data_IF_333231497362
#
_entry.id   IF_333231497362
#
_cell.length_a   1.000
_cell.length_b   1.000
_cell.length_c   1.000
_cell.angle_alpha   90.00
_cell.angle_beta   90.00
_cell.angle_gamma   90.00
#
_symmetry.space_group_name_H-M   'P 1'
#
loop_
_entity.id
_entity.type
_entity.pdbx_description
1 polymer ?
#
# COMPACT_ATOMS: atom_id res chain seq x y z
N UNK A 1 26.28 -15.55 -37.85
CA UNK A 1 26.70 -14.32 -36.67
C UNK A 1 24.95 -13.96 -36.54
N UNK A 2 24.87 -13.97 -34.99
CA UNK A 2 24.14 -13.61 -34.45
C UNK A 2 23.32 -12.04 -34.39
N UNK A 3 22.03 -12.10 -35.02
CA UNK A 3 21.67 -10.90 -34.61
C UNK A 3 20.64 -10.59 -33.70
N UNK A 4 21.50 -10.40 -32.18
CA UNK A 4 20.44 -9.96 -31.59
C UNK A 4 21.24 -8.60 -31.52
N UNK A 5 20.51 -7.74 -31.58
CA UNK A 5 20.15 -6.53 -31.50
C UNK A 5 19.93 -6.28 -29.87
N UNK A 6 20.87 -6.20 -29.06
CA UNK A 6 20.41 -5.64 -27.56
C UNK A 6 19.94 -4.48 -27.84
N UNK A 7 18.57 -4.15 -27.87
CA UNK A 7 17.80 -2.63 -27.80
C UNK A 7 18.29 -2.51 -26.29
N UNK A 8 19.17 -1.37 -26.58
CA UNK A 8 19.33 -0.40 -25.03
C UNK A 8 18.42 -0.29 -23.83
N UNK A 9 18.13 -0.78 -22.84
CA UNK A 9 17.08 0.14 -22.18
C UNK A 9 17.22 1.38 -22.34
N UNK A 10 15.96 2.27 -22.10
CA UNK A 10 15.87 3.50 -21.88
C UNK A 10 16.73 3.88 -20.63
N UNK A 11 17.55 5.48 -21.46
CA UNK A 11 18.67 5.80 -20.60
C UNK A 11 17.86 6.75 -19.25
N UNK A 12 17.58 5.94 -18.05
CA UNK A 12 16.65 6.52 -16.68
C UNK A 12 17.86 7.19 -16.38
N UNK A 13 17.30 8.61 -16.78
CA UNK A 13 17.97 10.17 -16.13
C UNK A 13 18.16 9.98 -14.92
N UNK A 14 19.42 10.04 -14.32
CA UNK A 14 19.63 10.99 -13.10
C UNK A 14 18.46 12.09 -13.04
N UNK A 15 17.74 12.16 -12.10
CA UNK A 15 17.19 13.05 -11.45
C UNK A 15 17.39 14.57 -11.43
N UNK A 16 16.61 15.63 -12.58
CA UNK A 16 17.57 16.79 -12.54
C UNK A 16 16.54 18.09 -11.21
N UNK A 17 17.40 18.81 -10.69
CA UNK A 17 16.40 19.29 -9.48
C UNK A 17 15.23 20.32 -10.28
N UNK A 18 14.17 20.37 -9.67
CA UNK A 18 12.65 20.70 -9.83
C UNK A 18 12.49 22.21 -9.95
N UNK A 19 11.72 22.71 -10.47
CA UNK A 19 10.61 23.81 -10.45
C UNK A 19 9.48 23.35 -10.34
N UNK A 20 8.63 23.66 -9.93
CA UNK A 20 6.91 23.64 -9.51
C UNK A 20 6.15 24.49 -10.11
N UNK A 21 5.78 23.96 -11.21
CA UNK A 21 4.23 24.73 -11.83
C UNK A 21 3.43 23.81 -11.30
N UNK A 22 2.15 23.79 -10.98
CA UNK A 22 1.31 22.93 -10.73
C UNK A 22 0.25 23.29 -11.52
N UNK A 23 -0.14 23.59 -12.60
CA UNK A 23 -1.36 24.11 -13.38
C UNK A 23 -2.46 22.28 -13.74
N UNK A 24 -3.69 22.41 -13.27
CA UNK A 24 -4.40 21.32 -13.63
C UNK A 24 -4.50 21.14 -15.37
N UNK A 25 -3.65 19.91 -15.45
CA UNK A 25 -3.43 18.84 -16.63
C UNK A 25 -1.57 18.88 -17.35
N UNK A 26 -1.08 19.82 -16.57
CA UNK A 26 0.79 19.71 -16.71
C UNK A 26 1.03 18.29 -15.97
N UNK A 27 2.72 18.15 -16.88
CA UNK A 27 2.67 16.95 -16.15
C UNK A 27 3.09 17.06 -14.60
N UNK A 28 2.98 16.03 -13.58
CA UNK A 28 3.64 15.99 -12.64
C UNK A 28 5.01 16.65 -12.44
N UNK A 29 5.20 18.03 -11.64
CA UNK A 29 6.55 17.93 -11.38
C UNK A 29 7.16 17.28 -9.95
N UNK A 30 8.46 17.22 -9.91
CA UNK A 30 9.34 16.23 -8.79
C UNK A 30 8.34 16.57 -7.32
N UNK A 31 7.84 17.77 -7.23
CA UNK A 31 7.14 18.06 -5.71
C UNK A 31 5.72 16.94 -5.81
N UNK A 32 4.92 16.78 -7.01
CA UNK A 32 4.11 15.39 -7.23
C UNK A 32 4.46 14.14 -6.87
N UNK A 33 5.87 13.81 -7.16
CA UNK A 33 6.38 12.92 -7.01
C UNK A 33 6.31 12.64 -5.95
N UNK A 34 6.84 13.43 -5.14
CA UNK A 34 7.43 13.72 -3.53
C UNK A 34 5.88 13.62 -2.52
N UNK A 35 5.20 14.44 -3.67
CA UNK A 35 3.73 14.14 -2.60
C UNK A 35 3.26 13.29 -2.31
N UNK A 36 3.63 12.38 -3.48
CA UNK A 36 3.05 10.77 -3.86
C UNK A 36 3.36 9.94 -3.22
N UNK A 37 4.95 9.88 -3.10
CA UNK A 37 5.53 9.09 -2.08
C UNK A 37 5.44 9.13 -0.50
N UNK A 38 5.17 10.44 -0.30
CA UNK A 38 4.74 10.77 1.03
C UNK A 38 3.20 10.16 1.53
N UNK A 39 1.92 10.12 0.24
CA UNK A 39 0.81 9.56 0.73
C UNK A 39 1.31 8.02 0.67
N UNK A 40 2.07 7.21 -0.11
CA UNK A 40 2.34 5.87 0.31
C UNK A 40 3.28 5.48 1.50
N UNK A 41 3.89 6.48 1.87
CA UNK A 41 4.68 5.98 2.69
C UNK A 41 4.12 6.25 4.19
N UNK A 42 2.79 7.59 4.27
CA UNK A 42 1.79 7.90 5.01
C UNK A 42 0.81 6.52 5.84
N UNK A 43 0.26 5.77 4.39
CA UNK A 43 -0.80 4.99 4.24
C UNK A 43 0.31 3.55 4.89
N UNK A 44 1.88 3.09 4.20
CA UNK A 44 2.29 2.07 4.86
C UNK A 44 2.98 2.25 6.49
N UNK A 45 2.66 3.47 7.00
CA UNK A 45 3.41 3.36 8.49
C UNK A 45 2.00 3.29 9.21
N UNK A 46 1.03 2.95 8.75
CA UNK A 46 0.01 2.51 9.84
C UNK A 46 0.18 0.73 9.47
N UNK A 47 0.45 0.56 10.75
CA UNK A 47 0.47 -1.25 11.18
C UNK A 47 -0.97 -2.09 10.27
N UNK A 48 -1.66 -1.88 10.52
CA UNK A 48 -3.09 -2.24 9.66
C UNK A 48 -2.99 -2.26 8.39
N UNK A 49 -2.69 -1.10 7.73
CA UNK A 49 -2.20 -1.12 6.47
C UNK A 49 -1.27 -1.78 5.64
N UNK A 50 0.32 -1.88 6.57
CA UNK A 50 0.91 -2.12 6.20
C UNK A 50 1.25 -3.95 6.15
N UNK A 51 0.72 -4.10 7.30
CA UNK A 51 -0.15 -5.89 7.78
C UNK A 51 -0.66 -6.46 6.71
N UNK A 52 -2.15 -5.61 5.96
CA UNK A 52 -2.72 -5.94 5.27
C UNK A 52 -2.31 -6.40 3.83
N UNK A 53 -1.25 -4.97 3.37
CA UNK A 53 -1.10 -5.24 2.00
C UNK A 53 0.34 -6.21 2.01
N UNK A 54 1.32 -6.56 3.26
CA UNK A 54 2.32 -7.32 3.39
C UNK A 54 1.42 -9.06 3.19
N UNK A 55 0.35 -9.12 3.79
CA UNK A 55 -0.10 -10.53 3.72
C UNK A 55 -0.48 -10.63 2.03
N UNK A 56 -1.32 -10.01 1.72
CA UNK A 56 -1.85 -10.05 0.18
C UNK A 56 -0.60 -10.50 -0.99
N UNK A 57 0.08 -9.34 -0.65
CA UNK A 57 1.95 -9.41 -1.29
C UNK A 57 2.60 -10.71 -1.29
N UNK A 58 2.51 -11.29 0.18
CA UNK A 58 3.73 -12.16 0.26
C UNK A 58 2.86 -13.45 -0.24
N UNK A 59 1.58 -13.29 -0.01
CA UNK A 59 0.32 -14.80 -0.47
C UNK A 59 0.72 -14.84 -2.13
N UNK A 60 0.51 -13.80 -2.83
CA UNK A 60 0.30 -13.82 -3.74
C UNK A 60 2.00 -14.24 -4.97
N UNK A 61 3.04 -13.41 -4.41
CA UNK A 61 4.46 -13.70 -4.29
C UNK A 61 4.78 -15.28 -4.28
N UNK A 62 4.12 -15.89 -3.66
CA UNK A 62 4.06 -17.43 -3.51
C UNK A 62 3.80 -17.93 -4.50
N UNK A 63 2.76 -18.01 -5.17
CA UNK A 63 1.99 -18.35 -6.18
C UNK A 63 3.40 -18.77 -7.09
N UNK A 64 3.05 -20.04 -7.70
CA UNK A 64 3.56 -20.30 -9.31
C UNK A 64 2.62 -20.17 -10.18
N UNK A 65 3.53 -19.87 -11.25
CA UNK A 65 2.72 -19.44 -12.78
C UNK A 65 2.31 -20.99 -13.27
N UNK A 66 1.70 -21.01 -14.19
CA UNK A 66 1.56 -22.36 -14.95
C UNK A 66 0.58 -21.24 -15.72
N UNK A 67 0.97 -22.08 -16.92
CA UNK A 67 0.29 -21.79 -18.80
C UNK A 67 -0.38 -22.89 -19.41
N UNK A 68 -1.25 -22.66 -19.78
CA UNK A 68 -2.38 -23.46 -20.65
C UNK A 68 -2.46 -23.22 -21.46
N UNK A 69 -3.10 -24.05 -22.46
CA UNK A 69 -4.30 -23.39 -23.75
C UNK A 69 -5.49 -24.62 -23.96
N UNK A 70 -6.44 -23.76 -23.95
CA UNK A 70 -8.06 -24.35 -24.11
C UNK A 70 -8.16 -25.37 -25.30
N UNK A 71 -8.22 -26.36 -25.03
CA UNK A 71 -8.76 -27.31 -26.10
C UNK A 71 -9.91 -27.77 -26.07
N UNK A 72 -10.90 -27.81 -27.22
CA UNK A 72 -12.42 -28.03 -27.44
C UNK A 72 -12.51 -29.65 -27.13
N UNK A 73 -13.05 -30.20 -26.67
CA UNK A 73 -13.08 -32.06 -26.14
C UNK A 73 -14.75 -31.85 -26.91
N UNK A 74 -15.51 -31.49 -27.06
CA UNK A 74 -16.48 -31.79 -28.13
C UNK A 74 -18.09 -31.30 -27.12
N UNK A 75 -17.54 -30.62 -25.63
CA UNK A 75 -18.77 -30.44 -24.65
C UNK A 75 -18.24 -28.99 -23.72
N UNK A 76 -17.16 -29.56 -23.82
CA UNK A 76 -16.77 -27.85 -22.83
C UNK A 76 -14.95 -27.90 -23.45
N UNK A 77 -14.47 -26.62 -22.51
CA UNK A 77 -13.24 -26.31 -22.42
C UNK A 77 -12.11 -26.84 -21.38
N UNK A 78 -11.80 -27.55 -21.89
CA UNK A 78 -10.36 -28.49 -21.31
C UNK A 78 -9.33 -27.28 -21.02
N UNK A 79 -8.57 -27.30 -19.99
CA UNK A 79 -7.04 -26.64 -19.57
C UNK A 79 -6.17 -27.69 -20.36
N UNK A 80 -5.13 -27.55 -21.12
CA UNK A 80 -3.98 -28.56 -21.33
C UNK A 80 -2.84 -27.72 -20.46
N UNK A 81 -2.30 -28.10 -20.17
CA UNK A 81 -1.04 -27.42 -19.46
C UNK A 81 0.38 -27.56 -20.16
N UNK A 82 1.08 -26.62 -20.49
CA UNK A 82 1.85 -27.08 -21.22
C UNK A 82 3.45 -25.83 -20.49
N UNK A 83 4.83 -26.11 -20.96
CA UNK A 83 5.75 -25.74 -20.21
C UNK A 83 5.84 -24.10 -20.46
N UNK A 84 6.08 -23.65 -18.80
CA UNK A 84 6.20 -22.33 -19.20
C UNK A 84 7.04 -21.37 -19.83
N UNK A 85 6.88 -20.49 -20.23
CA UNK A 85 7.82 -19.63 -20.69
C UNK A 85 8.77 -19.18 -19.62
N UNK A 86 10.13 -18.74 -19.91
CA UNK A 86 11.45 -18.72 -18.79
C UNK A 86 11.02 -17.40 -18.38
N UNK A 87 10.31 -16.56 -18.35
CA UNK A 87 10.10 -15.27 -17.76
C UNK A 87 9.42 -15.24 -16.69
N UNK A 88 8.57 -16.59 -16.49
CA UNK A 88 7.24 -16.99 -15.46
C UNK A 88 8.20 -17.04 -14.52
N UNK A 89 9.65 -17.49 -14.49
CA UNK A 89 10.37 -18.17 -13.24
C UNK A 89 11.02 -17.09 -13.01
N UNK A 90 11.54 -16.37 -14.09
CA UNK A 90 12.65 -15.05 -13.81
C UNK A 90 12.41 -14.17 -14.57
N UNK A 91 11.04 -13.12 -14.45
CA UNK A 91 11.24 -12.34 -14.93
C UNK A 91 12.09 -11.01 -15.62
N UNK A 92 13.08 -10.83 -14.23
CA UNK A 92 14.24 -9.75 -14.35
C UNK A 92 15.82 -10.51 -14.09
N UNK A 93 16.73 -10.47 -14.63
CA UNK A 93 17.99 -11.18 -14.55
C UNK A 93 18.94 -10.47 -13.16
N UNK A 94 18.32 -9.40 -12.89
CA UNK A 94 19.05 -8.37 -11.51
C UNK A 94 18.11 -9.21 -10.77
N UNK A 95 16.61 -8.69 -10.62
CA UNK A 95 15.55 -8.64 -9.58
C UNK A 95 15.04 -10.02 -9.49
N UNK A 96 14.61 -10.73 -7.55
CA UNK A 96 13.75 -11.72 -7.62
C UNK A 96 12.61 -11.93 -8.24
N UNK A 97 12.07 -12.83 -8.70
CA UNK A 97 10.45 -12.99 -9.12
C UNK A 97 9.90 -12.45 -8.14
N UNK A 98 9.58 -13.19 -6.84
CA UNK A 98 8.61 -12.83 -5.74
C UNK A 98 8.85 -10.73 -5.24
N UNK A 99 10.02 -10.28 -5.35
CA UNK A 99 10.24 -8.82 -4.96
C UNK A 99 9.40 -8.04 -6.11
N UNK A 100 9.75 -8.70 -7.67
CA UNK A 100 8.61 -8.42 -8.67
C UNK A 100 7.13 -8.26 -8.37
N UNK A 101 6.92 -9.38 -8.28
CA UNK A 101 5.13 -9.60 -8.36
C UNK A 101 4.63 -9.02 -6.70
N UNK A 102 5.47 -8.92 -5.74
CA UNK A 102 4.85 -8.00 -4.09
C UNK A 102 4.78 -6.59 -4.75
N UNK A 103 5.91 -6.01 -5.91
CA UNK A 103 6.16 -4.97 -5.58
C UNK A 103 4.60 -4.42 -6.63
N UNK A 104 4.11 -5.16 -7.75
CA UNK A 104 3.52 -5.00 -8.09
C UNK A 104 2.39 -5.08 -7.97
N UNK A 105 1.64 -6.15 -6.92
CA UNK A 105 0.54 -6.53 -5.83
C UNK A 105 0.16 -5.10 -5.22
N UNK A 106 1.57 -4.19 -4.79
CA UNK A 106 1.30 -3.00 -4.06
C UNK A 106 1.20 -2.08 -4.54
N UNK A 107 1.87 -2.20 -6.06
CA UNK A 107 1.00 -0.86 -6.55
C UNK A 107 -0.43 -0.84 -7.06
N UNK A 108 -0.92 -2.59 -7.12
CA UNK A 108 -2.43 -2.55 -7.72
C UNK A 108 -3.08 -1.93 -6.38
N UNK A 109 -2.88 -2.69 -5.28
CA UNK A 109 -3.33 -2.24 -3.78
C UNK A 109 -3.72 -0.88 -3.49
N UNK A 110 -2.35 0.09 -3.72
CA UNK A 110 -2.09 1.41 -3.66
C UNK A 110 -2.82 2.52 -4.39
N UNK A 111 -2.70 2.13 -5.79
CA UNK A 111 -3.00 2.97 -6.82
C UNK A 111 -3.90 2.32 -7.90
N UNK A 112 -4.27 0.72 -7.91
CA UNK A 112 -4.91 0.83 -8.76
C UNK A 112 -4.51 -0.12 -10.15
N UNK A 113 -3.57 0.07 -10.35
CA UNK A 113 -2.59 -0.23 -11.17
C UNK A 113 -1.11 -0.07 -11.36
N UNK A 114 0.04 -0.92 -12.30
CA UNK A 114 0.96 -1.19 -11.88
C UNK A 114 1.64 -1.33 -13.43
N UNK A 115 2.98 -0.97 -13.72
CA UNK A 115 3.70 -1.37 -14.63
C UNK A 115 4.60 -1.67 -14.77
N UNK A 116 5.13 -2.83 -15.72
CA UNK A 116 6.16 -3.67 -16.27
C UNK A 116 6.73 -2.81 -17.47
N UNK A 117 8.07 -2.72 -18.04
CA UNK A 117 8.93 -2.37 -19.01
C UNK A 117 9.54 -3.52 -19.73
N UNK A 118 9.04 -4.03 -20.64
CA UNK A 118 9.45 -4.99 -21.52
C UNK A 118 11.61 -4.64 -21.79
N UNK A 119 12.28 -5.50 -21.24
CA UNK A 119 13.56 -5.25 -21.21
C UNK A 119 14.13 -5.89 -22.74
N UNK A 120 13.94 -7.39 -22.87
CA UNK A 120 14.40 -7.80 -24.11
C UNK A 120 13.23 -9.05 -24.52
N UNK A 121 13.22 -8.94 -25.96
CA UNK A 121 12.57 -10.35 -26.55
C UNK A 121 12.89 -11.35 -27.37
N UNK A 122 12.36 -12.54 -26.90
CA UNK A 122 12.97 -13.24 -28.02
C UNK A 122 12.74 -12.79 -29.12
N UNK A 123 13.49 -14.23 -30.29
CA UNK A 123 13.04 -14.30 -31.39
C UNK A 123 11.67 -14.06 -32.15
N UNK A 124 10.76 -14.26 -31.86
CA UNK A 124 9.62 -14.53 -32.01
C UNK A 124 8.90 -13.14 -32.35
N UNK A 125 9.11 -12.35 -31.06
CA UNK A 125 8.81 -10.56 -30.84
C UNK A 125 8.05 -10.72 -29.70
N UNK A 126 8.03 -11.86 -28.88
CA UNK A 126 7.48 -12.19 -27.75
C UNK A 126 8.50 -11.37 -26.30
N UNK A 127 7.76 -10.70 -25.35
CA UNK A 127 8.74 -10.65 -24.12
C UNK A 127 9.64 -12.05 -23.93
N UNK A 128 11.26 -11.70 -23.63
CA UNK A 128 11.64 -12.60 -22.77
C UNK A 128 12.20 -12.07 -21.38
N UNK A 129 12.21 -10.54 -20.69
CA UNK A 129 12.32 -10.44 -19.86
C UNK A 129 11.67 -8.96 -19.30
N UNK A 130 11.22 -8.53 -18.24
CA UNK A 130 10.99 -7.09 -17.50
C UNK A 130 11.33 -6.63 -16.70
N UNK A 131 10.93 -5.54 -16.40
CA UNK A 131 11.38 -4.46 -15.28
C UNK A 131 10.21 -4.07 -14.98
N UNK A 132 10.08 -4.11 -13.39
CA UNK A 132 8.86 -3.25 -12.93
C UNK A 132 8.89 -1.76 -12.53
N UNK A 133 8.54 -1.18 -12.87
CA UNK A 133 8.51 0.41 -12.51
C UNK A 133 7.36 0.89 -11.25
N UNK A 134 8.07 1.68 -10.60
CA UNK A 134 7.25 1.75 -9.50
C UNK A 134 6.39 3.40 -9.85
N UNK A 135 5.06 3.04 -9.71
CA UNK A 135 3.99 3.27 -10.23
C UNK A 135 4.06 5.23 -10.19
N UNK A 136 5.01 5.28 -8.76
CA UNK A 136 5.60 7.07 -8.58
C UNK A 136 6.38 7.68 -10.07
N UNK A 137 7.06 6.77 -10.00
CA UNK A 137 7.73 7.46 -11.84
C UNK A 137 7.12 7.32 -13.23
N UNK A 138 5.62 6.73 -13.01
CA UNK A 138 5.05 6.86 -14.45
C UNK A 138 4.03 7.84 -14.16
N UNK A 139 4.12 8.65 -15.42
CA UNK A 139 3.10 9.48 -15.71
C UNK A 139 2.49 9.25 -16.98
N UNK A 140 0.71 9.15 -16.98
CA UNK A 140 0.05 8.81 -18.11
C UNK A 140 -1.11 9.71 -18.02
N UNK A 141 -1.69 10.64 -19.53
CA UNK A 141 -2.66 11.95 -19.76
C UNK A 141 -4.03 11.63 -18.53
N UNK A 142 -4.29 10.22 -18.42
CA UNK A 142 -5.40 9.87 -16.81
C UNK A 142 -4.77 9.52 -15.67
N UNK A 143 -4.60 10.05 -15.08
CA UNK A 143 -4.21 10.59 -14.00
C UNK A 143 -5.26 10.25 -12.94
N UNK A 144 -6.22 9.84 -12.85
CA UNK A 144 -7.49 9.93 -11.67
C UNK A 144 -8.21 8.86 -11.75
N UNK A 145 -7.49 7.55 -12.03
CA UNK A 145 -7.70 6.26 -11.05
C UNK A 145 -8.31 5.49 -12.65
N UNK A 146 -8.80 3.94 -12.10
CA UNK A 146 -9.00 2.64 -12.86
C UNK A 146 -10.24 3.14 -13.83
N UNK A 147 -11.18 3.49 -13.04
CA UNK A 147 -12.07 4.51 -14.18
C UNK A 147 -12.28 4.69 -14.52
N UNK A 148 -11.57 5.37 -14.85
CA UNK A 148 -11.39 6.97 -15.83
C UNK A 148 -9.78 6.54 -16.61
N UNK A 149 -9.63 5.47 -16.44
CA UNK A 149 -8.64 4.93 -16.86
C UNK A 149 -8.44 4.32 -18.26
N UNK A 150 -7.61 5.34 -19.63
CA UNK A 150 -7.73 4.98 -20.94
C UNK A 150 -6.50 4.22 -20.97
N UNK A 151 -5.92 3.30 -21.98
CA UNK A 151 -4.97 2.38 -22.17
C UNK A 151 -4.37 4.27 -23.18
N UNK A 152 -3.37 4.70 -22.07
CA UNK A 152 -2.47 5.84 -22.17
C UNK A 152 -1.85 5.64 -23.87
N UNK A 153 -1.59 6.63 -25.34
CA UNK A 153 -1.41 7.08 -25.78
C UNK A 153 0.13 7.24 -25.65
N UNK A 154 -0.06 7.87 -24.56
CA UNK A 154 1.53 8.40 -24.28
C UNK A 154 1.82 8.28 -22.33
N UNK A 155 2.95 7.31 -22.55
CA UNK A 155 3.38 7.09 -21.34
C UNK A 155 5.17 7.57 -21.23
N UNK A 156 5.57 8.25 -19.88
CA UNK A 156 6.51 9.11 -19.67
C UNK A 156 6.63 7.91 -18.67
N UNK A 157 8.37 7.47 -18.38
CA UNK A 157 8.67 7.11 -17.16
C UNK A 157 9.98 7.77 -17.07
N UNK A 158 9.89 8.21 -15.99
CA UNK A 158 10.83 9.66 -15.56
C UNK A 158 10.92 11.31 -16.13
N UNK A 159 10.33 11.33 -16.63
CA UNK A 159 9.65 12.20 -17.80
C UNK A 159 10.35 11.98 -19.08
N UNK A 160 10.46 10.66 -19.37
CA UNK A 160 10.87 9.78 -20.86
C UNK A 160 9.69 9.35 -21.51
N UNK A 161 9.72 10.13 -22.71
CA UNK A 161 8.27 9.26 -23.65
C UNK A 161 8.65 7.69 -23.86
N UNK A 162 7.88 6.86 -23.76
CA UNK A 162 8.08 5.38 -23.77
C UNK A 162 6.97 4.85 -24.51
N UNK A 163 7.41 4.13 -25.67
CA UNK A 163 6.22 3.66 -26.73
C UNK A 163 4.98 2.63 -25.99
N UNK A 164 4.04 3.01 -25.61
CA UNK A 164 2.88 1.89 -24.79
C UNK A 164 2.78 0.58 -25.12
N UNK A 165 3.18 0.08 -26.44
CA UNK A 165 3.68 -1.45 -27.06
C UNK A 165 4.78 -2.12 -25.92
N UNK A 166 5.61 -1.28 -25.80
CA UNK A 166 6.80 -1.37 -24.50
C UNK A 166 6.36 -1.74 -23.43
N UNK A 167 5.17 -1.40 -22.68
CA UNK A 167 4.70 -1.17 -21.24
C UNK A 167 3.67 -2.22 -20.93
N UNK A 168 3.52 -3.01 -20.22
CA UNK A 168 2.51 -3.79 -19.65
C UNK A 168 2.47 -3.91 -18.82
N UNK A 169 0.48 -2.68 -19.03
CA UNK A 169 -0.38 -1.99 -17.60
C UNK A 169 -0.90 -3.24 -17.22
N UNK A 170 -0.76 -3.29 -15.96
CA UNK A 170 -2.10 -3.93 -14.72
C UNK A 170 -3.25 -2.96 -14.84
N UNK A 171 -4.54 -3.45 -14.56
CA UNK A 171 -5.04 -2.62 -14.16
C UNK A 171 -6.09 -3.31 -13.25
N UNK A 172 -6.46 -2.59 -12.01
CA UNK A 172 -6.98 -3.77 -10.86
C UNK A 172 -8.36 -3.69 -10.97
N UNK A 173 -9.39 -4.72 -11.10
CA UNK A 173 -10.31 -4.31 -11.14
C UNK A 173 -11.21 -3.45 -9.82
N UNK A 174 -10.72 -3.18 -8.97
CA UNK A 174 -10.70 -2.27 -7.48
C UNK A 174 -9.86 -1.20 -7.27
N UNK A 175 -10.39 0.24 -7.03
CA UNK A 175 -9.98 1.19 -7.26
C UNK A 175 -8.72 0.93 -6.29
N UNK A 176 -7.51 2.09 -6.01
CA UNK A 176 -6.47 1.75 -5.32
C UNK A 176 -6.88 2.47 -4.21
N UNK A 177 -6.58 2.12 -2.63
CA UNK A 177 -6.87 2.56 -1.40
C UNK A 177 -6.48 3.70 -1.19
N UNK A 178 -5.55 4.82 -1.60
CA UNK A 178 -5.27 5.35 -1.67
C UNK A 178 -5.86 6.54 -2.24
N UNK A 179 -6.61 6.20 -3.23
CA UNK A 179 -8.23 6.81 -3.36
C UNK A 179 -9.07 6.69 -2.55
N UNK A 180 -10.00 5.40 -2.38
CA UNK A 180 -11.29 4.73 -1.92
C UNK A 180 -11.02 5.16 -0.10
N UNK A 181 -9.78 4.60 0.55
CA UNK A 181 -9.25 4.55 1.79
C UNK A 181 -8.93 5.89 2.38
N UNK A 182 -8.24 6.68 1.67
CA UNK A 182 -8.10 8.24 1.65
C UNK A 182 -8.33 8.84 2.76
N UNK A 183 -9.39 8.95 3.35
CA UNK A 183 -10.07 9.49 4.67
C UNK A 183 -9.62 8.66 5.89
N UNK A 184 -10.10 7.14 5.44
CA UNK A 184 -10.12 6.40 6.54
C UNK A 184 -8.26 6.82 7.15
N UNK A 185 -7.17 6.53 6.16
CA UNK A 185 -5.97 6.46 6.63
C UNK A 185 -5.94 7.85 7.52
N UNK A 186 -6.26 9.09 6.59
CA UNK A 186 -6.12 10.15 7.72
C UNK A 186 -6.76 10.30 8.87
N UNK A 187 -7.96 9.67 8.99
CA UNK A 187 -8.53 9.69 10.28
C UNK A 187 -7.48 8.68 10.97
N UNK A 188 -6.96 7.43 10.71
CA UNK A 188 -6.15 6.76 11.65
C UNK A 188 -4.77 7.68 12.00
N UNK A 189 -4.45 8.35 10.57
CA UNK A 189 -2.96 9.37 11.31
C UNK A 189 -3.04 10.51 12.10
N UNK A 190 -4.10 10.57 12.13
CA UNK A 190 -4.57 11.50 13.27
C UNK A 190 -5.23 10.77 14.46
N UNK A 191 -5.54 10.36 14.95
CA UNK A 191 -5.80 9.28 16.14
C UNK A 191 -4.31 8.94 16.97
N UNK A 192 -3.46 8.52 15.81
CA UNK A 192 -2.18 8.10 16.03
C UNK A 192 -1.35 9.02 16.55
N UNK A 193 -1.47 10.19 16.17
CA UNK A 193 -0.90 11.57 16.27
C UNK A 193 -1.25 11.81 17.66
N UNK A 194 -2.50 11.73 17.85
CA UNK A 194 -3.02 12.33 19.00
C UNK A 194 -3.08 11.28 20.40
N UNK A 195 -2.87 10.18 20.00
CA UNK A 195 -2.15 9.06 20.91
C UNK A 195 -0.75 9.65 21.42
N UNK A 196 0.04 10.04 20.22
CA UNK A 196 1.79 10.12 20.61
C UNK A 196 1.98 11.24 21.19
N UNK A 197 1.51 12.58 20.76
CA UNK A 197 1.12 13.57 21.50
C UNK A 197 0.52 13.39 23.21
N UNK A 198 -0.20 12.56 23.83
CA UNK A 198 -0.99 12.10 24.50
C UNK A 198 0.30 11.65 25.56
N UNK A 199 1.28 10.41 24.67
CA UNK A 199 2.27 9.92 25.47
C UNK A 199 3.58 10.99 25.59
N UNK A 200 3.84 11.69 25.13
CA UNK A 200 4.73 12.00 25.08
C UNK A 200 4.71 13.54 25.76
N UNK A 201 3.59 14.02 26.06
CA UNK A 201 3.47 15.13 27.15
C UNK A 201 3.81 14.71 28.24
N UNK A 202 4.59 15.05 28.97
CA UNK A 202 4.40 14.86 30.65
C UNK A 202 3.26 15.18 31.55
N UNK A 203 2.43 15.34 31.25
CA UNK A 203 0.76 15.81 31.57
C UNK A 203 -0.33 15.55 30.59
N UNK A 204 0.11 14.77 29.97
CA UNK A 204 -1.00 14.40 28.55
C UNK A 204 -1.41 16.09 27.41
N UNK A 205 -2.05 16.09 27.37
CA UNK A 205 -2.67 16.78 26.55
C UNK A 205 -2.90 17.73 27.99
N UNK A 206 -2.69 19.31 27.55
CA UNK A 206 -2.71 20.47 27.79
C UNK A 206 -3.63 20.84 28.70
N UNK A 207 -4.18 19.86 30.19
CA UNK A 207 -5.67 19.85 30.71
C UNK A 207 -5.77 20.47 31.85
N UNK A 208 -5.30 21.85 31.24
CA UNK A 208 -5.75 22.67 32.61
C UNK A 208 -5.23 24.49 31.61
N UNK A 209 -5.99 25.27 32.67
CA UNK A 209 -5.17 26.64 32.54
C UNK A 209 -5.06 27.51 33.61
N UNK A 210 -4.06 28.41 33.37
CA UNK A 210 -3.85 29.76 34.99
C UNK A 210 -5.30 30.54 34.78
N UNK A 211 -5.61 30.60 36.58
CA UNK A 211 -6.36 31.23 36.39
C UNK A 211 -5.81 32.41 37.78
N UNK A 212 -6.04 33.49 37.04
CA UNK A 212 -6.12 34.13 38.54
C UNK A 212 -7.04 34.40 39.61
N UNK A 213 -6.57 34.51 40.84
CA UNK A 213 -7.54 34.77 41.84
C UNK A 213 -8.02 35.76 41.75
N UNK A 214 -9.28 36.46 42.53
CA UNK A 214 -10.31 37.49 42.18
C UNK A 214 -9.56 38.48 43.13
N UNK A 215 -8.41 38.49 44.16
CA UNK A 215 -8.20 39.46 44.50
C UNK A 215 -6.56 40.02 44.26
N UNK A 216 -6.51 40.83 43.45
CA UNK A 216 -5.68 41.67 42.67
C UNK A 216 -5.55 41.85 41.16
N UNK A 217 -4.91 43.36 40.82
CA UNK A 217 -5.21 43.48 39.60
C UNK A 217 -5.10 42.70 38.70
N UNK A 218 -5.82 42.96 37.82
CA UNK A 218 -5.51 42.03 36.57
C UNK A 218 -4.61 42.37 35.43
N UNK A 219 -3.92 40.73 35.32
CA UNK A 219 -2.42 40.51 34.72
C UNK A 219 -2.83 41.33 33.60
N UNK A 220 -1.78 41.88 32.93
CA UNK A 220 -1.98 42.46 31.42
C UNK A 220 -1.87 41.23 30.45
N UNK A 221 -2.27 41.17 29.14
CA UNK A 221 -2.24 40.31 28.35
C UNK A 221 -0.35 39.66 27.67
N UNK A 222 0.48 40.88 28.47
CA UNK A 222 1.54 40.42 27.67
C UNK A 222 2.45 39.29 29.26
N UNK A 223 1.96 40.01 30.41
CA UNK A 223 1.86 38.66 31.61
C UNK A 223 1.66 38.04 31.60
N UNK A 224 0.46 37.25 30.74
CA UNK A 224 -0.31 36.21 31.02
C UNK A 224 0.42 35.61 30.14
N UNK A 225 0.89 35.93 28.66
CA UNK A 225 1.48 35.07 27.78
C UNK A 225 3.08 34.69 28.54
N UNK A 226 3.60 35.44 29.20
CA UNK A 226 4.95 35.00 29.45
C UNK A 226 4.80 33.85 30.56
N UNK A 227 3.76 34.16 31.71
CA UNK A 227 3.47 32.96 32.55
C UNK A 227 3.09 31.80 32.24
N UNK A 228 2.19 32.03 30.76
CA UNK A 228 1.85 30.25 29.76
C UNK A 228 3.05 29.74 29.37
N UNK A 229 4.03 30.73 28.96
CA UNK A 229 4.97 30.04 27.83
C UNK A 229 5.82 29.79 29.74
N UNK A 230 6.29 30.08 30.26
CA UNK A 230 6.82 30.09 31.29
C UNK A 230 6.67 28.84 31.98
N UNK A 231 5.44 28.45 32.23
CA UNK A 231 4.50 27.01 32.87
C UNK A 231 4.83 26.21 31.55
N UNK A 232 4.87 26.20 30.73
CA UNK A 232 4.62 25.10 29.34
C UNK A 232 6.34 25.13 28.95
N UNK A 233 7.42 25.91 29.39
CA UNK A 233 8.39 25.42 29.84
C UNK A 233 8.99 24.70 30.64
N UNK A 234 8.80 24.93 32.42
CA UNK A 234 8.72 24.20 33.04
C UNK A 234 8.57 22.85 32.91
N UNK A 235 6.50 22.60 32.22
CA UNK A 235 6.55 21.23 32.49
C UNK A 235 6.94 20.61 31.21
N UNK A 236 7.68 21.01 30.56
CA UNK A 236 8.38 20.19 29.10
C UNK A 236 9.53 19.53 29.74
N UNK A 237 10.47 20.29 30.60
CA UNK A 237 11.37 20.48 31.24
C UNK A 237 11.07 19.25 32.25
N UNK A 238 10.02 18.92 32.79
CA UNK A 238 9.30 17.32 33.68
C UNK A 238 9.91 18.87 34.73
N UNK A 239 10.10 19.73 35.00
CA UNK A 239 10.35 20.54 35.98
C UNK A 239 9.16 21.49 37.21
N UNK A 240 9.26 21.21 38.44
CA UNK A 240 8.58 21.53 39.35
C UNK A 240 7.79 23.01 39.33
N UNK A 241 6.76 23.02 38.33
CA UNK A 241 6.63 24.90 38.78
C UNK A 241 5.76 25.44 39.58
N UNK A 242 6.74 26.64 40.07
CA UNK A 242 6.11 27.05 41.30
C UNK A 242 5.23 28.52 40.82
N UNK A 243 3.59 28.42 41.51
CA UNK A 243 2.83 29.54 41.17
C UNK A 243 3.13 30.44 42.70
N UNK A 244 2.57 31.51 42.18
CA UNK A 244 2.73 33.14 43.07
C UNK A 244 1.14 32.39 43.92
N UNK A 245 0.43 33.58 45.02
CA UNK A 245 -0.43 33.20 45.55
C UNK A 245 -1.80 33.90 44.82
N UNK A 246 -1.61 34.52 43.79
CA UNK A 246 -1.88 35.39 43.17
C UNK A 246 -3.00 34.32 41.70
N UNK A 247 -2.08 33.12 41.24
CA UNK A 247 -2.54 31.91 40.44
C UNK A 247 -2.95 30.63 40.61
N UNK A 248 -3.76 30.48 40.13
CA UNK A 248 -4.33 28.54 40.87
C UNK A 248 -4.11 28.38 39.52
N UNK A 249 -3.49 26.86 39.46
CA UNK A 249 -3.72 26.03 38.70
C UNK A 249 -5.36 25.28 38.30
N UNK A 250 -5.91 25.05 37.41
CA UNK A 250 -7.02 24.45 37.46
C UNK A 250 -7.13 23.38 36.51
N UNK A 251 -7.36 22.37 36.62
CA UNK A 251 -6.94 21.54 35.61
C UNK A 251 -8.22 20.99 35.09
N UNK A 252 -8.03 21.07 33.72
CA UNK A 252 -9.43 20.56 33.19
C UNK A 252 -9.57 19.02 32.61
N UNK A 253 -9.95 18.42 33.37
CA UNK A 253 -10.03 17.01 33.44
C UNK A 253 -10.64 16.13 31.87
N UNK A 254 -10.02 16.16 31.05
CA UNK A 254 -10.16 15.51 29.76
C UNK A 254 -9.11 14.11 30.34
N UNK A 255 -10.01 13.35 30.89
CA UNK A 255 -9.66 12.18 31.26
C UNK A 255 -9.18 11.45 29.62
N UNK A 256 -7.74 10.60 29.91
CA UNK A 256 -7.43 9.69 28.68
C UNK A 256 -8.60 8.93 28.25
N UNK A 257 -9.29 8.45 29.37
CA UNK A 257 -10.32 7.15 28.85
C UNK A 257 -11.87 7.67 28.46
N UNK A 258 -11.97 9.67 28.65
CA UNK A 258 -13.22 9.92 27.77
C UNK A 258 -12.38 10.44 26.36
N UNK A 259 -11.77 10.39 26.06
CA UNK A 259 -11.29 10.56 24.59
C UNK A 259 -11.32 9.56 23.83
N UNK A 260 -11.65 8.34 24.31
CA UNK A 260 -11.66 6.65 23.72
C UNK A 260 -11.04 6.61 22.64
N UNK A 261 -9.29 7.39 22.56
CA UNK A 261 -8.13 6.77 21.40
C UNK A 261 -8.12 5.48 21.26
N UNK A 262 -8.24 4.09 22.49
CA UNK A 262 -8.28 3.09 22.04
C UNK A 262 -9.30 2.58 21.38
N UNK A 263 -10.48 2.80 21.56
CA UNK A 263 -11.51 2.16 20.56
C UNK A 263 -11.93 3.21 19.19
N UNK A 264 -11.26 4.34 19.03
CA UNK A 264 -11.60 5.12 17.97
C UNK A 264 -10.14 4.44 16.92
N UNK A 265 -8.80 4.21 17.56
CA UNK A 265 -7.85 3.04 16.86
C UNK A 265 -8.38 2.30 16.43
N UNK A 266 -9.06 1.26 17.14
CA UNK A 266 -9.41 0.11 17.01
C UNK A 266 -10.15 0.14 15.74
N UNK A 267 -11.69 1.05 15.83
CA UNK A 267 -12.62 1.54 14.48
C UNK A 267 -11.83 1.93 13.44
N UNK A 268 -10.35 2.57 13.25
CA UNK A 268 -9.82 2.88 12.72
C UNK A 268 -9.46 1.72 11.65
N UNK A 269 -8.54 1.06 13.06
CA UNK A 269 -7.94 -0.64 11.97
C UNK A 269 -8.81 -1.28 10.89
N UNK A 270 -10.21 -1.47 12.07
CA UNK A 270 -11.51 -2.12 10.98
C UNK A 270 -12.20 -1.53 9.92
N UNK A 271 -12.30 -0.15 9.77
CA UNK A 271 -12.38 0.86 8.72
C UNK A 271 -10.85 0.83 7.66
N UNK A 272 -9.87 0.53 8.07
CA UNK A 272 -8.70 0.22 6.96
C UNK A 272 -8.74 -1.36 6.65
N UNK A 273 -9.18 -2.41 7.40
CA UNK A 273 -9.22 -3.56 6.96
C UNK A 273 -10.37 -3.75 6.34
N UNK A 274 -11.61 -2.95 6.19
CA UNK A 274 -12.39 -3.35 5.08
C UNK A 274 -11.98 -2.75 3.52
N UNK A 275 -11.27 -2.14 3.69
CA UNK A 275 -11.09 -1.18 2.47
C UNK A 275 -9.59 -2.09 2.02
N UNK A 276 -9.07 -2.63 2.93
CA UNK A 276 -8.16 -3.47 1.90
C UNK A 276 -8.78 -5.30 1.93
N UNK A 277 -10.13 -4.95 1.71
CA UNK A 277 -11.10 -6.20 1.60
C UNK A 277 -10.02 -7.48 2.59
N UNK A 278 -9.01 -7.00 3.90
CA UNK A 278 -8.85 -8.03 4.38
C UNK A 278 -9.12 -8.35 6.00
N UNK A 279 -9.76 -9.81 6.12
CA UNK A 279 -10.19 -10.39 7.54
C UNK A 279 -9.52 -9.17 8.32
N UNK A 280 -10.70 -8.71 9.54
CA UNK A 280 -9.93 -7.66 10.46
C UNK A 280 -9.31 -8.42 11.11
N UNK A 281 -9.15 -9.78 11.80
CA UNK A 281 -8.52 -10.62 12.52
C UNK A 281 -6.86 -11.13 11.94
N UNK A 282 -6.67 -10.82 10.79
CA UNK A 282 -5.83 -11.31 10.20
C UNK A 282 -4.63 -9.66 10.43
N UNK A 283 -5.33 -8.63 10.43
CA UNK A 283 -4.70 -7.52 10.79
C UNK A 283 -4.04 -7.09 12.36
N UNK A 284 -4.90 -8.06 13.04
CA UNK A 284 -4.73 -7.94 14.87
C UNK A 284 -6.06 -6.90 14.97
N UNK A 285 -6.76 -7.06 14.33
CA UNK A 285 -8.52 -6.36 15.10
C UNK A 285 -8.74 -8.07 15.62
N UNK A 286 -9.04 -7.37 16.90
CA UNK A 286 -10.03 -8.75 17.82
C UNK A 286 -11.59 -8.02 17.07
N UNK A 287 -12.31 -9.07 16.87
CA UNK A 287 -13.69 -9.30 16.46
C UNK A 287 -14.37 -9.94 17.77
N UNK A 288 -15.21 -9.73 18.58
CA UNK A 288 -15.67 -10.24 19.90
C UNK A 288 -16.07 -11.52 20.04
N UNK A 289 -16.77 -11.90 18.41
CA UNK A 289 -17.89 -13.11 18.42
C UNK A 289 -17.44 -14.17 17.19
N UNK A 290 -16.25 -13.73 16.65
CA UNK A 290 -15.50 -14.56 15.48
C UNK A 290 -14.44 -15.94 16.43
N UNK A 291 -14.69 -17.15 16.76
CA UNK A 291 -13.89 -17.69 17.18
C UNK A 291 -13.85 -18.72 15.83
N UNK A 292 -12.01 -18.08 15.09
CA UNK A 292 -11.93 -19.19 14.20
C UNK A 292 -11.92 -20.42 14.42
N UNK A 293 -12.03 -21.35 14.26
CA UNK A 293 -11.93 -22.73 15.02
C UNK A 293 -11.09 -23.39 13.82
N UNK A 294 -10.50 -23.10 12.53
CA UNK A 294 -9.97 -23.37 11.69
C UNK A 294 -8.94 -22.70 10.68
N UNK A 295 -7.53 -22.62 10.60
CA UNK A 295 -6.81 -21.91 10.09
C UNK A 295 -7.08 -22.39 8.79
N UNK A 296 -7.10 -23.29 8.52
CA UNK A 296 -7.29 -23.55 6.92
C UNK A 296 -8.30 -22.66 5.88
N UNK A 297 -9.55 -22.40 6.56
CA UNK A 297 -11.01 -21.62 6.25
C UNK A 297 -10.19 -19.89 5.99
N UNK A 298 -9.53 -19.30 7.30
CA UNK A 298 -9.06 -18.18 7.09
C UNK A 298 -7.88 -17.99 6.41
N UNK A 299 -7.10 -18.98 5.94
CA UNK A 299 -6.44 -18.68 4.33
C UNK A 299 -7.16 -18.41 2.91
N UNK A 300 -8.14 -19.45 3.03
CA UNK A 300 -9.44 -19.37 2.06
C UNK A 300 -9.94 -18.38 1.82
N UNK A 301 -9.99 -17.53 2.87
CA UNK A 301 -11.18 -16.36 3.00
C UNK A 301 -10.30 -15.11 2.67
N UNK A 302 -8.91 -15.50 3.34
CA UNK A 302 -7.91 -14.30 2.51
C UNK A 302 -7.81 -14.12 0.86
N UNK A 303 -7.27 -15.48 0.25
CA UNK A 303 -7.59 -15.87 -0.93
C UNK A 303 -8.71 -15.54 -1.85
N UNK A 304 -9.65 -15.53 -1.31
CA UNK A 304 -11.14 -15.63 -2.08
C UNK A 304 -11.76 -14.24 -2.14
N UNK A 305 -11.50 -13.51 -0.87
CA UNK A 305 -11.67 -11.87 -0.78
C UNK A 305 -10.72 -11.05 -0.55
N UNK A 306 -9.64 -11.02 -0.48
CA UNK A 306 -8.72 -10.39 -0.49
C UNK A 306 -7.60 -10.37 -1.76
N UNK A 307 -7.27 -11.93 -2.06
CA UNK A 307 -6.06 -11.17 -3.07
C UNK A 307 -6.80 -11.79 -4.52
N UNK A 308 -7.88 -12.46 -4.43
CA UNK A 308 -8.45 -13.17 -6.09
C UNK A 308 -8.62 -11.97 -6.88
N UNK A 309 -8.76 -10.46 -6.82
CA UNK A 309 -8.97 -9.71 -7.39
C UNK A 309 -7.76 -9.35 -8.14
N UNK A 310 -6.70 -9.58 -7.57
CA UNK A 310 -5.17 -9.07 -8.16
C UNK A 310 -4.76 -10.11 -8.37
N UNK A 311 -4.96 -11.51 -8.34
CA UNK A 311 -4.94 -12.58 -8.63
C UNK A 311 -5.22 -12.39 -10.30
N UNK A 312 -6.72 -12.27 -10.56
CA UNK A 312 -7.39 -12.57 -11.85
C UNK A 312 -6.81 -11.57 -12.49
N UNK A 313 -6.35 -10.03 -12.56
CA UNK A 313 -5.57 -9.29 -12.66
C UNK A 313 -4.37 -9.38 -13.40
N UNK A 314 -3.38 -9.93 -12.49
CA UNK A 314 -2.27 -10.68 -12.99
C UNK A 314 -2.74 -11.22 -13.84
N UNK A 315 -3.87 -12.52 -13.78
CA UNK A 315 -3.72 -13.50 -14.76
C UNK A 315 -3.80 -13.05 -16.25
N UNK A 316 -4.71 -12.12 -16.12
CA UNK A 316 -6.18 -11.73 -17.49
C UNK A 316 -4.88 -10.72 -17.93
N UNK A 317 -3.86 -10.26 -17.47
CA UNK A 317 -3.18 -9.05 -17.99
C UNK A 317 -1.86 -9.94 -18.58
N UNK A 318 -1.52 -10.83 -18.28
CA UNK A 318 -0.15 -11.81 -18.53
C UNK A 318 -0.66 -13.07 -19.82
N UNK A 319 -1.85 -12.82 -19.83
CA UNK A 319 -1.95 -13.80 -20.73
C UNK A 319 -2.87 -12.62 -22.03
N UNK A 320 -2.24 -10.96 -22.22
CA UNK A 320 -2.97 -10.55 -23.22
C UNK A 320 -1.80 -10.84 -24.29
N UNK A 321 -1.85 -11.00 -25.61
CA UNK A 321 -1.42 -11.03 -26.86
C UNK A 321 -0.15 -10.25 -27.06
N UNK A 322 0.14 -9.27 -26.32
CA UNK A 322 1.51 -8.37 -25.96
C UNK A 322 2.24 -9.15 -25.75
N UNK A 323 1.93 -10.27 -24.54
CA UNK A 323 2.84 -11.02 -23.42
C UNK A 323 2.76 -12.27 -24.19
N UNK A 324 1.94 -13.02 -24.34
CA UNK A 324 2.12 -14.18 -24.35
C UNK A 324 1.39 -14.67 -25.99
N UNK A 325 1.96 -15.56 -26.81
CA UNK A 325 1.60 -15.86 -27.76
C UNK A 325 -0.22 -16.18 -28.05
N UNK A 326 -1.08 -15.54 -28.42
CA UNK A 326 -2.08 -16.06 -28.71
C UNK A 326 -2.75 -17.76 -28.38
N UNK A 327 -3.68 -17.80 -27.35
CA UNK A 327 -4.45 -19.24 -27.24
C UNK A 327 -3.47 -19.81 -26.53
N UNK A 328 -2.54 -19.23 -25.40
CA UNK A 328 -1.41 -19.35 -24.61
C UNK A 328 -2.20 -18.59 -23.34
N UNK A 329 -2.84 -18.78 -22.09
CA UNK A 329 -2.79 -18.25 -20.73
C UNK A 329 -2.07 -18.64 -19.88
N UNK A 330 -2.25 -17.97 -18.52
CA UNK A 330 -1.12 -17.60 -17.84
C UNK A 330 -2.55 -18.16 -16.46
N UNK A 331 -1.74 -18.81 -15.45
CA UNK A 331 -2.69 -19.21 -14.17
C UNK A 331 -1.63 -19.14 -13.35
N UNK A 332 -2.19 -18.60 -12.01
CA UNK A 332 -1.21 -18.67 -10.59
C UNK A 332 -2.11 -19.89 -10.06
N UNK A 333 -1.31 -20.51 -9.17
CA UNK A 333 -1.44 -22.44 -8.85
C UNK A 333 -1.93 -21.92 -6.96
N UNK A 334 -3.39 -21.40 -7.21
CA UNK A 334 -3.98 -21.36 -5.92
C UNK A 334 -4.05 -22.40 -4.96
N UNK A 335 -4.33 -23.42 -5.87
CA UNK A 335 -4.81 -24.61 -5.40
C UNK A 335 -3.66 -25.56 -4.57
N UNK A 336 -2.38 -25.55 -5.61
CA UNK A 336 -1.24 -25.97 -4.82
C UNK A 336 -0.47 -25.73 -3.73
N UNK A 337 -0.89 -24.33 -4.09
CA UNK A 337 -0.71 -23.47 -2.70
C UNK A 337 -1.14 -23.53 -1.40
N UNK A 338 -2.27 -23.64 -1.40
CA UNK A 338 -3.40 -24.26 -0.27
C UNK A 338 -3.00 -25.38 -0.03
N UNK A 339 -2.95 -26.55 -1.01
CA UNK A 339 -1.95 -28.23 -0.15
C UNK A 339 -0.94 -28.41 -0.04
N UNK A 340 -0.26 -27.69 -0.27
CA UNK A 340 1.02 -27.34 0.01
C UNK A 340 1.38 -26.95 1.58
N UNK A 341 0.76 -26.03 2.13
CA UNK A 341 0.50 -25.48 3.02
C UNK A 341 0.05 -26.66 3.78
N UNK A 342 -1.26 -27.16 3.44
CA UNK A 342 -1.56 -27.91 4.34
C UNK A 342 -1.08 -29.37 4.61
N UNK A 343 -0.50 -29.95 3.75
CA UNK A 343 0.17 -31.48 3.90
C UNK A 343 1.55 -30.44 5.07
N UNK A 344 2.38 -29.40 5.01
CA UNK A 344 3.34 -28.83 5.67
C UNK A 344 2.68 -28.74 7.56
N UNK A 345 1.60 -28.18 7.33
CA UNK A 345 0.74 -28.39 8.51
C UNK A 345 0.49 -29.52 9.61
N UNK A 346 0.44 -30.46 8.68
CA UNK A 346 -0.26 -32.14 9.07
C UNK A 346 1.47 -32.64 9.19
N UNK A 347 2.71 -32.11 8.52
CA UNK A 347 3.81 -32.93 9.13
C UNK A 347 4.24 -32.08 10.62
N UNK A 348 3.87 -31.14 11.07
CA UNK A 348 4.34 -30.69 12.17
C UNK A 348 3.44 -30.92 13.48
N UNK A 349 2.47 -31.86 13.47
CA UNK A 349 1.85 -32.35 14.89
C UNK A 349 2.49 -33.60 15.44
N UNK A 350 3.23 -33.46 16.48
CA UNK A 350 4.37 -34.48 17.12
C UNK A 350 3.20 -35.88 17.14
N UNK A 351 3.59 -37.17 16.86
CA UNK A 351 3.59 -38.06 17.38
C UNK A 351 3.65 -38.13 18.94
N UNK A 352 1.96 -37.86 19.81
CA UNK A 352 1.80 -38.06 21.09
C UNK A 352 2.33 -39.62 21.55
#
# INVERSE_FOLDING_TARGET
MGLFTKKEPPAFGTSAPVTAAAGYGGRPGPLSQWTVGAQVQRALSIPTVSRGVGLITSTIAGLDFKTYTLGWTGEEYERNYIPNETWMQRPNPEVTRSFMISSTVQDLMLWGRAFWVKMTEYSTGFPASFMWIPHENVYTPNDAGPEWFRMPDDIEINGVPIDPANVVTFLSPINGMLWTGNRAIQIATELDAAALRFATNAGGIASGYLQQKDSGEPLGGEDLTELAQAWADARGKLAVGALNNLVEWRESSIDASKLQLHEGRQHAALELARVLQVPAWLVGVSISSMTYQNSQQARQDLILFGAKPYIDCLQETLSLNSVIPNGRYVELDVVKYIRDVENAADTQEPEA
#
